data_IF_361748049958
#
_entry.id   IF_361748049958
#
_cell.length_a   1.000
_cell.length_b   1.000
_cell.length_c   1.000
_cell.angle_alpha   90.00
_cell.angle_beta   90.00
_cell.angle_gamma   90.00
#
_symmetry.space_group_name_H-M   'P 1'
#
loop_
_entity.id
_entity.type
_entity.pdbx_description
1 polymer ?
#
# COMPACT_ATOMS: atom_id res chain seq x y z
N UNK A 1 -15.35 -1.17 -6.38
CA UNK A 1 -14.47 -1.50 -7.10
C UNK A 1 -13.41 -0.50 -7.44
N UNK A 2 -12.49 -1.11 -7.71
CA UNK A 2 -11.59 0.44 -8.07
C UNK A 2 -10.85 -0.47 -9.29
N UNK A 3 -10.43 0.56 -10.35
CA UNK A 3 -9.60 0.14 -11.81
C UNK A 3 -8.59 0.69 -11.26
N UNK A 4 -7.19 -0.41 -11.30
CA UNK A 4 -5.79 -0.50 -11.11
C UNK A 4 -5.50 0.51 -12.00
N UNK A 5 -4.08 1.63 -11.68
CA UNK A 5 -3.20 2.16 -12.61
C UNK A 5 -2.54 1.08 -13.61
N UNK A 6 -1.46 1.73 -14.68
CA UNK A 6 -1.06 0.70 -15.21
C UNK A 6 0.24 0.32 -14.40
N UNK A 7 1.12 1.25 -13.55
CA UNK A 7 1.93 0.55 -12.74
C UNK A 7 1.35 -0.30 -11.89
N UNK A 8 0.54 -0.55 -11.28
CA UNK A 8 -0.33 -0.93 -10.63
C UNK A 8 -0.39 -2.48 -10.96
N UNK A 9 -1.03 -2.56 -12.37
CA UNK A 9 -1.15 -3.68 -13.20
C UNK A 9 -0.23 -4.49 -13.98
N UNK A 10 1.13 -3.69 -13.40
CA UNK A 10 2.09 -4.30 -13.70
C UNK A 10 2.91 -4.72 -13.20
N UNK A 11 2.63 -4.31 -11.64
CA UNK A 11 3.27 -5.58 -10.21
C UNK A 11 2.34 -5.87 -10.22
N UNK A 12 1.27 -6.89 -10.56
CA UNK A 12 0.50 -8.06 -10.88
C UNK A 12 1.06 -8.92 -11.86
N UNK A 13 2.39 -8.72 -12.87
CA UNK A 13 2.48 -9.58 -13.79
C UNK A 13 3.47 -10.27 -13.29
N UNK A 14 2.83 -11.75 -13.35
CA UNK A 14 4.20 -12.49 -13.09
C UNK A 14 4.98 -13.29 -13.95
N UNK A 15 6.24 -13.72 -13.73
CA UNK A 15 7.18 -13.93 -14.69
C UNK A 15 6.88 -14.98 -15.57
N UNK A 16 6.09 -15.72 -14.45
CA UNK A 16 5.52 -17.69 -14.86
C UNK A 16 4.22 -17.44 -15.67
N UNK A 17 3.52 -17.38 -14.49
CA UNK A 17 1.90 -17.51 -14.80
C UNK A 17 0.91 -15.88 -15.60
N UNK A 18 1.57 -14.79 -15.97
CA UNK A 18 1.19 -13.74 -15.87
C UNK A 18 2.14 -13.04 -16.92
N UNK A 19 2.31 -13.11 -18.06
CA UNK A 19 4.16 -12.91 -18.52
C UNK A 19 3.30 -11.22 -18.98
N UNK A 20 2.42 -11.01 -19.38
CA UNK A 20 2.13 -9.73 -19.70
C UNK A 20 1.26 -8.62 -19.27
N UNK A 21 0.65 -7.22 -18.99
CA UNK A 21 -0.50 -6.87 -18.82
C UNK A 21 -1.58 -7.41 -19.63
N UNK A 22 -1.09 -7.16 -20.88
CA UNK A 22 -2.47 -8.08 -22.20
C UNK A 22 -3.02 -9.23 -22.29
N UNK A 23 -2.97 -10.18 -21.08
CA UNK A 23 -3.08 -11.28 -20.63
C UNK A 23 -4.87 -11.12 -19.81
N UNK A 24 -4.94 -9.63 -19.45
CA UNK A 24 -5.90 -9.15 -18.16
C UNK A 24 -7.22 -9.07 -19.47
N UNK A 25 -6.85 -9.46 -21.26
CA UNK A 25 -8.06 -9.33 -21.74
C UNK A 25 -8.34 -7.73 -22.49
N UNK A 26 -6.87 -6.83 -22.45
CA UNK A 26 -6.43 -6.09 -22.74
C UNK A 26 -7.64 -4.58 -21.93
N UNK A 27 -7.83 -4.79 -21.00
CA UNK A 27 -8.15 -3.94 -19.92
C UNK A 27 -7.70 -3.74 -18.76
N UNK A 28 -7.61 -2.63 -17.90
CA UNK A 28 -6.64 -2.68 -16.27
C UNK A 28 -7.56 -3.27 -15.34
N UNK A 29 -7.12 -4.23 -14.95
CA UNK A 29 -7.98 -5.27 -13.39
C UNK A 29 -8.52 -4.00 -12.69
N UNK A 30 -9.30 -4.84 -12.14
CA UNK A 30 -10.71 -4.40 -11.16
C UNK A 30 -10.21 -4.62 -10.14
N UNK A 31 -9.92 -3.98 -8.82
CA UNK A 31 -9.63 -4.22 -7.52
C UNK A 31 -10.94 -4.25 -6.71
N UNK A 32 -10.96 -5.49 -4.77
CA UNK A 32 -12.35 -4.96 -4.55
C UNK A 32 -11.66 -4.00 -3.45
N UNK A 33 -12.75 -3.14 -3.20
CA UNK A 33 -12.60 -2.10 -1.94
C UNK A 33 -12.99 -3.30 -0.72
N UNK A 34 -12.36 -2.40 0.49
CA UNK A 34 -12.98 -3.43 1.80
C UNK A 34 -14.33 -3.60 1.85
N UNK A 35 -15.17 -2.16 1.16
CA UNK A 35 -16.58 -3.03 1.35
C UNK A 35 -17.20 -3.87 0.24
N UNK A 36 -16.08 -3.83 -0.76
CA UNK A 36 -16.25 -4.67 -1.96
C UNK A 36 -16.22 -6.01 -1.33
N UNK A 37 -15.09 -6.62 -0.21
CA UNK A 37 -14.62 -8.02 0.14
C UNK A 37 -15.90 -8.13 1.22
N UNK A 38 -16.27 -7.32 1.99
CA UNK A 38 -17.29 -7.23 2.88
C UNK A 38 -18.84 -7.74 1.95
N UNK A 39 -18.85 -7.09 0.86
CA UNK A 39 -20.35 -7.88 0.12
C UNK A 39 -20.04 -9.34 -0.17
N UNK A 40 -18.72 -9.43 -0.99
CA UNK A 40 -18.44 -10.73 -1.14
C UNK A 40 -18.93 -12.22 0.28
N UNK A 41 -18.36 -11.50 1.36
CA UNK A 41 -19.10 -12.71 3.01
C UNK A 41 -20.50 -12.57 2.86
N UNK A 42 -20.91 -11.97 2.15
CA UNK A 42 -22.90 -12.51 2.09
C UNK A 42 -22.90 -13.40 1.01
N UNK A 43 -22.30 -13.71 0.08
CA UNK A 43 -22.50 -14.50 -1.22
C UNK A 43 -21.66 -15.80 -0.42
N UNK A 44 -20.48 -15.65 0.11
CA UNK A 44 -19.97 -16.87 0.22
C UNK A 44 -19.95 -17.75 1.69
N UNK A 45 -21.21 -18.40 1.98
CA UNK A 45 -21.68 -18.83 3.65
C UNK A 45 -20.70 -19.86 3.89
N UNK A 46 -19.78 -20.51 3.97
CA UNK A 46 -19.34 -21.49 4.40
C UNK A 46 -18.10 -20.49 5.79
N UNK A 47 -17.88 -21.35 6.68
CA UNK A 47 -17.44 -21.12 7.64
C UNK A 47 -15.92 -20.49 7.84
N UNK A 48 -15.44 -21.40 6.34
CA UNK A 48 -13.92 -20.85 5.79
C UNK A 48 -13.73 -19.58 5.26
N UNK A 49 -14.77 -19.08 4.49
CA UNK A 49 -15.07 -17.85 4.06
C UNK A 49 -15.35 -16.80 5.25
N UNK A 50 -15.99 -17.28 5.36
CA UNK A 50 -16.38 -16.20 7.37
C UNK A 50 -15.18 -15.57 7.90
N UNK A 51 -14.65 -17.26 8.19
CA UNK A 51 -12.84 -16.44 9.20
C UNK A 51 -11.94 -15.70 8.29
N UNK A 52 -12.01 -16.03 6.96
CA UNK A 52 -11.10 -15.21 6.52
C UNK A 52 -11.59 -14.00 5.93
N UNK A 53 -12.66 -13.59 5.84
CA UNK A 53 -13.34 -12.41 5.69
C UNK A 53 -13.23 -11.43 6.87
N UNK A 54 -13.33 -12.18 7.87
CA UNK A 54 -13.10 -11.32 9.03
C UNK A 54 -11.71 -10.81 9.25
N UNK A 55 -10.57 -11.52 8.61
CA UNK A 55 -9.16 -11.66 8.69
C UNK A 55 -8.72 -10.46 7.69
N UNK A 56 -9.29 -10.28 6.24
CA UNK A 56 -8.88 -9.71 5.78
C UNK A 56 -9.45 -7.95 5.89
N UNK A 57 -10.54 -8.40 6.93
CA UNK A 57 -10.93 -6.66 7.67
C UNK A 57 -10.32 -6.25 8.54
N UNK A 58 -10.21 -7.28 9.54
CA UNK A 58 -8.90 -6.42 10.34
C UNK A 58 -7.07 -6.32 9.77
N UNK A 59 -7.14 -6.78 8.39
CA UNK A 59 -5.68 -6.13 7.94
C UNK A 59 -6.06 -4.65 7.77
N UNK A 60 -7.19 -4.66 6.52
CA UNK A 60 -7.32 -3.15 6.36
C UNK A 60 -7.91 -2.21 7.45
N UNK A 61 -8.35 -2.43 8.28
CA UNK A 61 -8.63 -1.69 9.60
C UNK A 61 -6.98 -1.44 10.13
N UNK A 62 -6.17 -2.22 10.53
CA UNK A 62 -4.99 -2.18 10.70
C UNK A 62 -3.69 -1.47 9.78
N UNK A 63 -4.11 -1.67 8.65
CA UNK A 63 -3.63 -0.75 7.55
C UNK A 63 -3.85 0.67 7.65
N UNK A 64 -5.27 0.88 7.63
CA UNK A 64 -5.75 2.15 7.66
C UNK A 64 -4.91 3.17 9.03
N UNK A 65 -5.12 2.43 10.41
CA UNK A 65 -4.57 2.44 11.43
C UNK A 65 -3.03 3.03 11.22
N UNK A 66 -2.52 2.42 10.41
CA UNK A 66 -0.72 2.27 10.16
C UNK A 66 -0.73 3.72 9.45
N UNK A 67 -1.67 4.02 8.29
CA UNK A 67 -1.16 5.26 7.27
C UNK A 67 -1.78 6.82 7.81
N UNK A 68 -2.96 6.36 9.19
CA UNK A 68 -2.90 7.40 9.41
C UNK A 68 -2.10 7.96 10.68
N UNK A 69 -1.93 7.13 11.35
CA UNK A 69 -0.69 7.33 12.04
C UNK A 69 0.74 8.12 11.64
N UNK A 70 1.05 7.94 10.19
CA UNK A 70 2.22 8.21 9.70
C UNK A 70 1.51 9.81 8.99
N UNK A 71 0.14 10.10 8.41
CA UNK A 71 -0.17 11.06 7.85
C UNK A 71 -0.90 12.04 9.37
N UNK A 72 -1.67 11.65 10.51
CA UNK A 72 -1.39 12.41 11.34
C UNK A 72 0.02 13.12 12.06
N UNK A 73 1.15 12.44 11.95
CA UNK A 73 2.60 12.69 12.70
C UNK A 73 2.71 13.81 11.19
N UNK A 74 3.07 13.10 10.17
CA UNK A 74 3.03 14.43 9.06
C UNK A 74 1.91 16.06 8.88
N UNK A 75 1.13 15.93 9.28
CA UNK A 75 0.28 17.54 9.95
C UNK A 75 0.62 17.69 10.74
N UNK A 76 0.78 16.78 12.29
CA UNK A 76 1.49 17.74 13.37
C UNK A 76 2.68 18.00 12.68
N UNK A 77 3.73 18.06 11.96
CA UNK A 77 5.23 17.80 11.75
C UNK A 77 4.61 19.63 10.65
N UNK A 78 4.12 19.38 9.91
CA UNK A 78 3.37 20.64 9.04
C UNK A 78 2.99 21.92 9.61
N UNK A 79 2.26 21.44 11.14
CA UNK A 79 1.84 22.68 12.06
C UNK A 79 2.69 22.93 12.90
N UNK A 80 3.85 22.03 13.00
CA UNK A 80 4.79 22.52 13.80
C UNK A 80 5.96 23.38 13.16
N UNK A 81 6.17 23.36 11.82
CA UNK A 81 6.98 23.58 10.99
C UNK A 81 6.39 25.66 11.04
N UNK A 82 4.87 25.44 10.25
CA UNK A 82 5.06 26.71 9.99
C UNK A 82 4.53 27.49 11.21
N UNK A 83 4.73 27.02 12.32
CA UNK A 83 4.51 27.74 13.45
C UNK A 83 5.89 28.37 13.94
N UNK A 84 7.49 27.75 14.06
CA UNK A 84 8.83 27.85 14.46
C UNK A 84 9.44 28.35 13.15
N UNK A 85 9.24 29.10 12.65
CA UNK A 85 9.99 29.69 11.53
C UNK A 85 11.35 30.00 11.05
N UNK A 86 11.80 30.04 10.05
CA UNK A 86 13.10 30.57 9.76
C UNK A 86 14.56 29.74 10.89
N UNK A 87 14.56 29.86 12.00
CA UNK A 87 15.78 29.11 12.89
C UNK A 87 15.73 27.63 12.78
N UNK A 88 15.22 26.98 12.61
CA UNK A 88 14.79 25.52 12.90
C UNK A 88 14.93 24.47 11.52
N UNK A 89 14.91 24.99 10.31
CA UNK A 89 14.55 24.06 8.95
C UNK A 89 15.70 23.27 8.39
N UNK A 90 17.12 23.42 9.16
CA UNK A 90 17.95 22.34 9.20
C UNK A 90 17.36 21.47 9.99
N UNK A 91 17.41 21.35 10.93
CA UNK A 91 16.86 20.50 12.30
C UNK A 91 15.32 19.60 11.38
N UNK A 92 14.41 20.42 10.78
CA UNK A 92 13.56 19.47 10.29
C UNK A 92 14.10 18.37 8.65
N UNK A 93 15.18 19.19 8.04
CA UNK A 93 15.49 18.49 7.43
C UNK A 93 16.31 17.19 7.38
N UNK A 94 16.85 17.33 8.80
CA UNK A 94 17.61 16.21 9.40
C UNK A 94 15.93 15.15 10.01
N UNK A 95 15.30 15.33 10.55
CA UNK A 95 14.04 14.64 11.08
C UNK A 95 13.72 13.74 9.54
N UNK A 96 13.29 14.58 8.40
CA UNK A 96 12.96 14.26 7.29
C UNK A 96 13.83 13.19 6.16
N UNK A 97 15.14 13.54 6.58
CA UNK A 97 16.05 12.34 6.01
C UNK A 97 15.25 11.29 6.48
N UNK A 98 15.71 11.09 8.15
CA UNK A 98 16.02 10.07 8.95
C UNK A 98 14.69 9.22 8.60
N UNK A 99 13.07 9.95 8.48
CA UNK A 99 12.18 9.54 7.97
C UNK A 99 11.78 8.82 6.98
N UNK A 100 12.54 9.14 5.80
CA UNK A 100 12.12 8.87 4.40
C UNK A 100 13.00 7.43 4.12
N UNK A 101 13.76 6.82 4.91
CA UNK A 101 14.61 5.91 5.22
C UNK A 101 15.71 6.03 4.08
N UNK A 102 16.88 5.12 4.18
CA UNK A 102 17.47 5.23 3.17
C UNK A 102 16.56 4.87 1.95
N UNK A 103 16.73 5.65 0.54
CA UNK A 103 15.99 5.33 -0.17
C UNK A 103 16.14 3.93 -0.64
N UNK A 104 15.35 3.31 -1.15
CA UNK A 104 15.37 1.61 -1.39
C UNK A 104 16.00 1.63 -2.60
N UNK A 105 17.90 1.19 -2.63
CA UNK A 105 18.07 0.58 -3.44
C UNK A 105 18.07 -0.41 -4.09
N UNK A 106 18.08 -0.41 -4.91
CA UNK A 106 16.99 -1.77 -6.24
C UNK A 106 17.05 -2.74 -5.12
N UNK A 107 16.60 -3.83 -4.55
CA UNK A 107 16.98 -4.83 -3.76
C UNK A 107 17.65 -6.01 -4.92
N UNK A 108 19.01 -6.09 -5.00
CA UNK A 108 19.63 -6.70 -5.75
C UNK A 108 19.35 -8.16 -5.48
N UNK A 109 18.44 -8.81 -6.52
CA UNK A 109 18.28 -9.80 -5.99
C UNK A 109 19.43 -10.61 -6.60
N UNK A 110 20.05 -11.48 -5.21
CA UNK A 110 21.24 -12.32 -5.56
C UNK A 110 20.25 -13.68 -5.90
N UNK A 111 20.37 -13.56 -7.14
CA UNK A 111 19.96 -15.60 -7.53
C UNK A 111 20.96 -16.33 -6.99
N UNK A 112 20.94 -17.64 -7.15
CA UNK A 112 21.59 -18.55 -6.69
C UNK A 112 22.54 -19.37 -8.25
N UNK A 113 23.96 -18.46 -8.41
CA UNK A 113 24.13 -19.37 -9.75
C UNK A 113 24.58 -20.68 -9.62
N UNK A 114 24.12 -21.60 -10.67
CA UNK A 114 24.52 -22.66 -10.64
C UNK A 114 25.94 -23.17 -10.56
#
# INVERSE_FOLDING_TARGET
>A
MIVLTKEEALALVSQDVIPHVKYFGGHLPKAFTEQGVAMLSSVLRSERAIEVNILVMRAFVRLRGFISSHAALSQKLEELEKKYDAQFGSVFDAIRALMEGPGQEPKRIEGFKP
#
